data_IF_168038818463
#
_entry.id   IF_168038818463
#
_cell.length_a   1.000
_cell.length_b   1.000
_cell.length_c   1.000
_cell.angle_alpha   90.00
_cell.angle_beta   90.00
_cell.angle_gamma   90.00
#
_symmetry.space_group_name_H-M   'P 1'
#
loop_
_entity.id
_entity.type
_entity.pdbx_description
1 polymer ?
#
# COMPACT_ATOMS: atom_id res chain seq x y z
N UNK A 1 -18.56 -6.74 -35.77
CA UNK A 1 -17.73 -6.57 -34.19
C UNK A 1 -18.41 -5.59 -33.08
N UNK A 2 -19.02 -5.64 -32.21
CA UNK A 2 -19.51 -4.54 -31.44
C UNK A 2 -17.91 -3.80 -30.75
N UNK A 3 -18.26 -2.68 -31.40
CA UNK A 3 -17.18 -1.63 -30.53
C UNK A 3 -17.29 -1.76 -29.29
N UNK A 4 -16.20 -1.86 -28.02
CA UNK A 4 -16.43 -1.73 -26.53
C UNK A 4 -15.85 -0.56 -26.33
N UNK A 5 -14.75 -0.04 -26.89
CA UNK A 5 -13.92 1.22 -26.89
C UNK A 5 -15.45 1.83 -25.67
N UNK A 6 -15.48 2.28 -24.29
CA UNK A 6 -15.57 3.56 -23.65
C UNK A 6 -15.67 4.93 -24.45
N UNK A 7 -16.84 5.12 -23.53
CA UNK A 7 -16.86 6.68 -24.03
C UNK A 7 -16.04 7.63 -23.39
N UNK A 8 -14.70 8.41 -23.65
CA UNK A 8 -14.37 9.03 -22.73
C UNK A 8 -14.73 9.98 -21.71
N UNK A 9 -16.03 10.38 -22.14
CA UNK A 9 -16.69 11.26 -21.33
C UNK A 9 -17.30 10.59 -19.86
N UNK A 10 -17.25 9.52 -19.85
CA UNK A 10 -17.92 9.01 -18.89
C UNK A 10 -16.56 7.73 -18.22
N UNK A 11 -16.16 7.84 -18.58
CA UNK A 11 -14.05 8.02 -17.52
C UNK A 11 -13.90 9.04 -16.56
N UNK A 12 -13.38 8.48 -15.17
CA UNK A 12 -12.70 9.66 -14.84
C UNK A 12 -11.57 10.25 -15.11
N UNK A 13 -11.78 11.30 -14.90
CA UNK A 13 -10.09 12.04 -14.90
C UNK A 13 -8.76 11.36 -15.48
N UNK A 14 -8.32 10.49 -13.98
CA UNK A 14 -7.26 9.59 -14.22
C UNK A 14 -7.12 8.70 -14.76
N UNK A 15 -8.23 8.60 -15.46
CA UNK A 15 -8.36 7.14 -16.43
C UNK A 15 -8.06 7.54 -17.92
N UNK A 16 -7.90 8.63 -18.06
CA UNK A 16 -7.16 9.18 -19.38
C UNK A 16 -6.42 10.28 -19.06
N UNK A 17 -6.10 10.02 -18.07
CA UNK A 17 -4.68 11.22 -17.43
C UNK A 17 -3.33 10.44 -18.39
N UNK A 18 -2.29 11.68 -18.71
CA UNK A 18 -0.95 11.43 -19.25
C UNK A 18 -0.43 10.30 -18.40
N UNK A 19 0.64 9.77 -19.09
CA UNK A 19 1.91 8.49 -17.92
C UNK A 19 2.14 10.01 -16.82
N UNK A 20 2.74 10.81 -16.99
CA UNK A 20 3.46 12.12 -16.34
C UNK A 20 2.40 12.31 -15.02
N UNK A 21 1.28 12.64 -15.41
CA UNK A 21 -0.03 12.91 -14.61
C UNK A 21 0.12 11.78 -13.54
N UNK A 22 -0.20 10.38 -13.89
CA UNK A 22 -0.12 9.03 -13.49
C UNK A 22 0.56 9.11 -12.43
N UNK A 23 2.11 9.42 -13.01
CA UNK A 23 3.06 8.81 -12.33
C UNK A 23 3.50 9.91 -11.12
N UNK A 24 2.72 10.97 -10.84
CA UNK A 24 3.08 12.35 -10.28
C UNK A 24 1.92 12.22 -9.21
N UNK A 25 0.45 11.37 -9.66
CA UNK A 25 -0.36 11.07 -8.74
C UNK A 25 -0.13 9.65 -7.96
N UNK A 26 0.77 8.68 -8.19
CA UNK A 26 1.54 7.79 -8.02
C UNK A 26 2.27 7.73 -6.48
N UNK A 27 3.31 8.76 -6.96
CA UNK A 27 4.05 9.32 -6.28
C UNK A 27 3.53 9.93 -4.96
N UNK A 28 2.73 10.74 -5.30
CA UNK A 28 1.74 11.53 -3.85
C UNK A 28 1.49 10.53 -3.02
N UNK A 29 0.79 9.55 -3.76
CA UNK A 29 0.22 8.35 -2.72
C UNK A 29 0.81 7.78 -2.01
N UNK A 30 2.12 7.55 -2.79
CA UNK A 30 3.18 6.90 -2.57
C UNK A 30 3.74 6.93 -1.29
N UNK A 31 3.88 8.30 -1.12
CA UNK A 31 4.38 9.35 -0.52
C UNK A 31 3.55 9.44 0.93
N UNK A 32 2.58 9.63 0.99
CA UNK A 32 1.65 9.03 2.17
C UNK A 32 1.40 7.76 2.79
N UNK A 33 1.42 6.82 1.88
CA UNK A 33 1.34 5.56 2.55
C UNK A 33 2.62 5.27 2.98
N UNK A 34 3.63 5.50 2.68
CA UNK A 34 4.69 5.08 3.35
C UNK A 34 5.21 6.00 4.50
N UNK A 35 4.69 6.94 5.24
CA UNK A 35 4.40 7.80 5.56
C UNK A 35 3.34 7.40 6.89
N UNK A 36 2.58 7.08 6.46
CA UNK A 36 1.26 6.33 7.51
C UNK A 36 1.54 5.04 7.84
N UNK A 37 2.39 4.09 6.85
CA UNK A 37 2.46 3.16 7.19
C UNK A 37 3.66 2.88 8.76
N UNK A 38 4.35 4.27 8.64
CA UNK A 38 5.69 4.18 9.27
C UNK A 38 5.35 4.81 10.62
N UNK A 39 4.34 5.80 10.47
CA UNK A 39 4.12 6.10 11.56
C UNK A 39 3.26 5.10 12.51
N UNK A 40 2.35 4.39 12.14
CA UNK A 40 1.24 4.00 12.75
C UNK A 40 1.32 2.34 13.17
N UNK A 41 2.16 1.75 12.21
CA UNK A 41 2.44 0.55 11.92
C UNK A 41 4.18 0.08 12.27
N UNK A 42 3.95 -0.22 13.90
CA UNK A 42 5.42 -1.00 14.56
C UNK A 42 6.39 -1.79 13.59
N UNK A 43 5.45 -2.77 12.73
CA UNK A 43 6.36 -3.50 11.78
C UNK A 43 6.90 -2.96 11.18
N UNK A 44 6.17 -1.78 10.54
CA UNK A 44 6.70 -1.46 9.02
C UNK A 44 8.07 -0.25 9.73
N UNK A 45 7.65 0.43 11.04
CA UNK A 45 9.06 0.86 11.53
C UNK A 45 10.13 0.44 11.64
N UNK A 46 10.13 -1.00 11.56
CA UNK A 46 11.32 -2.04 12.54
C UNK A 46 11.80 -2.11 11.10
N UNK A 47 11.17 -2.33 10.18
CA UNK A 47 11.52 -3.11 8.68
C UNK A 47 12.44 -2.05 8.48
N UNK A 48 12.06 -0.76 8.35
CA UNK A 48 12.86 0.49 7.51
C UNK A 48 13.42 0.84 8.09
N UNK A 49 14.12 0.87 9.60
CA UNK A 49 14.78 1.18 10.51
C UNK A 49 15.96 -0.16 9.86
N UNK A 50 15.78 -1.17 9.53
CA UNK A 50 16.61 -2.42 9.72
C UNK A 50 17.11 -2.37 8.57
N UNK A 51 16.47 -1.73 7.19
CA UNK A 51 16.67 -1.61 6.22
C UNK A 51 17.61 -0.19 6.00
N UNK A 52 18.04 0.28 6.49
CA UNK A 52 18.19 1.62 6.66
C UNK A 52 17.77 2.85 5.90
N UNK A 53 16.00 2.86 5.90
CA UNK A 53 15.56 3.65 4.76
C UNK A 53 14.58 4.30 5.83
N UNK A 54 14.04 5.25 5.04
CA UNK A 54 13.19 5.91 6.02
C UNK A 54 11.98 6.66 4.86
N UNK A 55 10.43 6.87 5.04
CA UNK A 55 9.72 7.62 3.97
C UNK A 55 10.61 9.00 3.71
N UNK A 56 11.22 9.32 3.68
CA UNK A 56 11.78 11.03 3.19
C UNK A 56 12.83 10.72 2.07
N UNK A 57 13.02 9.03 2.20
CA UNK A 57 13.97 8.82 1.10
C UNK A 57 13.35 8.66 -0.40
N UNK A 58 11.76 8.46 -0.21
CA UNK A 58 11.34 8.06 -1.55
C UNK A 58 10.85 9.43 -2.21
N UNK A 59 11.95 10.24 -3.65
CA UNK A 59 11.82 11.32 -4.04
C UNK A 59 11.32 11.03 -5.25
N UNK A 60 11.19 9.45 -6.04
CA UNK A 60 10.84 9.17 -6.82
C UNK A 60 10.49 7.99 -7.15
N UNK A 61 9.64 7.53 -8.00
CA UNK A 61 8.83 5.98 -8.18
C UNK A 61 9.86 5.04 -7.89
N UNK A 62 10.82 5.52 -8.86
CA UNK A 62 11.84 4.20 -8.41
C UNK A 62 12.91 4.29 -7.35
N UNK A 63 12.41 4.60 -6.06
CA UNK A 63 13.38 4.96 -5.13
C UNK A 63 12.17 3.60 -4.10
N UNK A 64 11.25 3.27 -4.74
CA UNK A 64 10.54 2.44 -4.19
C UNK A 64 11.16 1.04 -3.70
N UNK A 65 12.14 0.69 -4.78
CA UNK A 65 13.28 -0.28 -4.69
C UNK A 65 14.37 -0.30 -3.16
N UNK A 66 14.39 0.58 -2.82
CA UNK A 66 14.91 0.85 -1.60
C UNK A 66 14.70 0.26 -0.04
N UNK A 67 13.04 0.25 -0.36
CA UNK A 67 12.20 -0.55 0.95
C UNK A 67 11.91 -1.54 0.40
N UNK A 68 11.90 -2.62 1.81
CA UNK A 68 11.85 -4.07 1.62
C UNK A 68 10.41 -4.44 1.35
N UNK A 69 10.41 -5.46 0.70
CA UNK A 69 9.14 -6.13 0.36
C UNK A 69 8.66 -7.17 2.20
N UNK A 70 7.23 -6.62 1.88
CA UNK A 70 6.47 -7.69 2.85
C UNK A 70 6.28 -9.07 2.22
N UNK A 71 5.77 -10.06 3.27
CA UNK A 71 6.11 -11.61 2.91
C UNK A 71 4.32 -12.24 3.51
N UNK A 72 3.94 -12.99 3.18
CA UNK A 72 2.62 -13.77 3.99
C UNK A 72 2.83 -14.12 5.64
N UNK A 73 4.04 -14.24 5.52
CA UNK A 73 4.34 -14.59 6.76
C UNK A 73 4.14 -13.30 7.85
N UNK A 74 5.07 -12.47 7.55
CA UNK A 74 4.55 -10.95 8.19
C UNK A 74 3.15 -10.65 8.85
N UNK A 75 2.29 -10.97 8.07
CA UNK A 75 0.79 -11.02 8.42
C UNK A 75 0.51 -11.60 8.82
N UNK A 76 1.06 -13.17 9.20
CA UNK A 76 0.56 -14.01 10.14
C UNK A 76 1.12 -13.16 11.51
N UNK A 77 2.55 -13.54 11.19
CA UNK A 77 3.49 -12.82 12.82
C UNK A 77 2.87 -11.53 13.32
N UNK A 78 1.77 -10.93 12.50
CA UNK A 78 1.24 -9.63 13.14
C UNK A 78 -0.11 -9.60 13.48
N UNK A 79 -0.79 -11.09 13.17
CA UNK A 79 -2.26 -11.25 13.65
C UNK A 79 -2.36 -10.96 15.23
N UNK A 80 -3.94 -10.75 15.20
CA UNK A 80 -4.80 -10.18 13.95
C UNK A 80 -4.37 -8.49 13.76
N UNK A 81 -3.89 -8.00 14.40
CA UNK A 81 -4.59 -6.42 14.05
C UNK A 81 -2.98 -5.49 13.77
N UNK A 82 -1.79 -6.25 13.87
CA UNK A 82 -0.18 -5.48 14.29
C UNK A 82 -0.78 -4.74 12.61
N UNK A 83 -0.98 -5.09 11.87
CA UNK A 83 -0.14 -4.29 10.46
C UNK A 83 -1.55 -2.89 10.22
N UNK A 84 -2.74 -3.24 11.45
CA UNK A 84 -3.54 -1.77 11.47
C UNK A 84 -3.03 -0.55 11.15
N UNK A 85 -3.17 0.26 10.63
CA UNK A 85 -2.54 1.82 10.45
C UNK A 85 -3.28 2.97 11.43
N UNK A 86 -4.66 2.32 11.73
CA UNK A 86 -5.64 3.00 12.39
C UNK A 86 -6.04 2.33 13.21
N UNK A 87 -6.89 3.13 14.47
CA UNK A 87 -7.73 2.62 15.28
C UNK A 87 -8.82 1.69 14.90
N UNK A 88 -9.22 0.39 15.99
CA UNK A 88 -10.31 -0.40 15.26
C UNK A 88 -11.14 0.26 14.80
N UNK A 89 -11.78 1.06 15.46
CA UNK A 89 -13.29 2.03 15.67
C UNK A 89 -13.33 2.75 14.19
N UNK A 90 -12.26 2.88 13.39
CA UNK A 90 -11.87 3.34 12.04
C UNK A 90 -11.92 2.70 10.93
N UNK A 91 -11.64 1.71 11.20
CA UNK A 91 -11.43 0.18 10.63
C UNK A 91 -13.33 0.08 9.87
N UNK A 92 -13.35 0.50 8.36
CA UNK A 92 -14.36 -0.29 7.95
C UNK A 92 -14.87 -1.57 7.90
N UNK A 93 -13.62 -2.33 7.37
CA UNK A 93 -14.07 -4.10 7.69
C UNK A 93 -13.02 -4.63 7.33
N UNK A 94 -12.97 -5.79 7.75
CA UNK A 94 -11.83 -6.64 8.27
C UNK A 94 -11.85 -8.02 6.97
N UNK A 95 -10.89 -8.22 6.49
CA UNK A 95 -11.21 -9.32 5.51
C UNK A 95 -10.00 -10.33 6.22
N UNK A 96 -9.99 -11.57 5.88
CA UNK A 96 -8.94 -12.67 6.29
C UNK A 96 -9.39 -13.27 5.58
N UNK A 97 -7.85 -14.61 5.66
CA UNK A 97 -7.67 -16.03 4.28
C UNK A 97 -8.12 -17.02 5.40
N UNK A 98 -8.67 -18.08 4.51
CA UNK A 98 -9.04 -18.99 5.36
C UNK A 98 -8.17 -20.07 6.64
N UNK A 99 -6.91 -19.74 6.70
CA UNK A 99 -5.94 -20.13 7.32
C UNK A 99 -5.96 -21.56 7.80
N UNK A 100 -5.49 -22.17 6.50
CA UNK A 100 -5.90 -23.60 6.31
C UNK A 100 -4.47 -24.51 6.98
N UNK A 101 -3.36 -23.91 6.79
CA UNK A 101 -2.26 -23.71 7.71
C UNK A 101 -1.42 -23.19 8.38
N UNK A 102 -2.28 -22.66 8.99
CA UNK A 102 -2.02 -21.86 10.29
C UNK A 102 -2.77 -20.74 10.60
N UNK A 103 -2.24 -19.11 11.19
CA UNK A 103 -3.36 -18.65 11.52
C UNK A 103 -3.84 -17.56 10.17
N UNK A 104 -4.97 -17.49 9.92
CA UNK A 104 -5.27 -16.69 8.72
C UNK A 104 -4.55 -15.34 8.58
N UNK A 105 -4.29 -15.34 7.43
CA UNK A 105 -3.48 -13.36 7.28
C UNK A 105 -4.84 -12.47 7.11
N UNK A 106 -4.79 -11.11 7.65
CA UNK A 106 -5.63 -10.52 8.06
C UNK A 106 -4.77 -9.03 7.56
#
# INVERSE_FOLDING_TARGET
MRDLTPDRASLDPIEIASRDEIGALQLSRLKWSLRHAYDNVPFYRSQFEAAGVHPDDLNSLADLAKFPFTVKSDLRDNYPFGMFAVPRDQITRIHASSGTTGKPTV
#
